data_IF_159344843418
#
_entry.id   IF_159344843418
#
_cell.length_a   1.000
_cell.length_b   1.000
_cell.length_c   1.000
_cell.angle_alpha   90.00
_cell.angle_beta   90.00
_cell.angle_gamma   90.00
#
_symmetry.space_group_name_H-M   'P 1'
#
loop_
_entity.id
_entity.type
_entity.pdbx_description
1 polymer ?
#
# COMPACT_ATOMS: atom_id res chain seq x y z
N UNK A 1 14.72 -2.40 -13.25
CA UNK A 1 14.35 -1.45 -11.87
C UNK A 1 12.96 -0.88 -12.30
N UNK A 2 12.80 -0.31 -13.64
CA UNK A 2 11.26 0.55 -13.92
C UNK A 2 9.92 -0.18 -13.18
N UNK A 3 9.93 -1.50 -13.41
CA UNK A 3 8.64 -2.43 -12.64
C UNK A 3 8.22 -2.19 -11.04
N UNK A 4 9.35 -2.09 -10.41
CA UNK A 4 9.48 -2.07 -8.95
C UNK A 4 9.06 -1.01 -8.82
N UNK A 5 9.85 0.02 -9.14
CA UNK A 5 9.35 1.68 -9.31
C UNK A 5 7.94 1.78 -9.69
N UNK A 6 7.31 1.08 -10.77
CA UNK A 6 5.93 1.60 -10.89
C UNK A 6 4.89 0.83 -9.97
N UNK A 7 4.98 -0.38 -9.15
CA UNK A 7 4.91 -1.07 -7.88
C UNK A 7 4.55 -0.31 -6.96
N UNK A 8 5.76 0.26 -6.23
CA UNK A 8 5.81 1.13 -5.12
C UNK A 8 4.87 1.93 -5.22
N UNK A 9 5.36 3.10 -6.48
CA UNK A 9 4.16 4.52 -6.46
C UNK A 9 3.11 4.15 -6.55
N UNK A 10 2.27 3.13 -7.23
CA UNK A 10 0.91 3.07 -6.82
C UNK A 10 0.44 2.21 -4.95
N UNK A 11 1.36 1.42 -4.39
CA UNK A 11 1.21 1.21 -3.68
C UNK A 11 1.30 2.69 -2.36
N UNK A 12 2.21 3.69 -2.44
CA UNK A 12 2.32 4.82 -1.97
C UNK A 12 1.35 5.55 -2.02
N UNK A 13 1.14 6.11 -3.32
CA UNK A 13 -0.54 6.59 -3.44
C UNK A 13 -1.29 5.96 -3.11
N UNK A 14 -1.90 5.28 -2.66
CA UNK A 14 -3.13 4.29 -2.51
C UNK A 14 -2.56 4.32 -0.89
N UNK A 15 -1.75 4.20 -0.20
CA UNK A 15 -1.08 4.20 1.10
C UNK A 15 -1.60 5.59 1.61
N UNK A 16 -1.17 6.53 1.08
CA UNK A 16 -1.04 8.12 1.32
C UNK A 16 -2.94 8.32 1.30
N UNK A 17 -3.40 7.98 0.29
CA UNK A 17 -5.19 8.18 0.18
C UNK A 17 -6.17 7.38 1.20
N UNK A 18 -5.66 6.81 1.76
CA UNK A 18 -6.38 5.99 2.71
C UNK A 18 -6.02 6.75 4.23
N UNK A 19 -4.25 7.36 4.31
CA UNK A 19 -4.42 7.70 5.27
C UNK A 19 -5.01 9.17 5.27
N UNK A 20 -5.11 9.80 4.39
CA UNK A 20 -6.22 11.22 4.09
C UNK A 20 -7.43 11.09 4.45
N UNK A 21 -7.95 9.74 4.03
CA UNK A 21 -9.29 9.94 4.60
C UNK A 21 -9.98 8.73 6.29
N UNK A 22 -8.63 8.42 6.81
CA UNK A 22 -8.63 8.26 8.36
C UNK A 22 -7.94 8.85 9.18
N UNK A 23 -7.25 10.35 8.73
CA UNK A 23 -7.28 11.10 9.17
C UNK A 23 -8.41 11.90 9.14
N UNK A 24 -9.06 12.32 8.42
CA UNK A 24 -10.71 13.25 7.94
C UNK A 24 -11.60 12.19 9.16
N UNK A 25 -11.79 11.50 8.87
CA UNK A 25 -12.85 9.98 10.02
C UNK A 25 -12.27 10.80 11.52
N UNK A 26 -11.19 10.23 11.78
CA UNK A 26 -10.74 10.59 13.44
C UNK A 26 -10.58 12.26 13.65
N UNK A 27 -10.73 12.88 12.86
CA UNK A 27 -11.11 14.26 12.96
C UNK A 27 -12.61 14.64 13.33
N UNK A 28 -13.24 13.83 12.12
CA UNK A 28 -14.70 14.08 12.37
C UNK A 28 -15.33 13.09 13.89
N UNK A 29 -14.76 12.24 14.05
CA UNK A 29 -14.80 11.80 15.25
C UNK A 29 -14.40 11.88 16.88
N UNK A 30 -13.90 12.87 16.44
CA UNK A 30 -14.10 13.65 17.91
C UNK A 30 -12.30 13.67 18.02
N UNK A 31 -11.38 12.89 17.99
CA UNK A 31 -9.96 12.76 18.13
C UNK A 31 -8.96 13.41 17.43
N UNK A 32 -9.23 14.38 17.38
CA UNK A 32 -7.92 15.59 16.41
C UNK A 32 -6.93 15.06 17.00
N UNK A 33 -5.82 15.15 18.12
CA UNK A 33 -4.95 14.45 18.29
C UNK A 33 -4.43 13.33 17.93
N UNK A 34 -4.99 12.09 17.77
CA UNK A 34 -4.81 11.18 17.10
C UNK A 34 -5.06 11.06 15.87
N UNK A 35 -5.63 12.75 15.01
CA UNK A 35 -5.89 12.47 13.19
C UNK A 35 -4.04 13.18 13.11
N UNK A 36 -3.69 14.21 14.30
CA UNK A 36 -2.82 14.61 13.82
C UNK A 36 -1.59 13.59 13.63
N UNK A 37 -1.52 12.83 14.68
CA UNK A 37 -0.51 12.17 14.75
C UNK A 37 -0.65 10.64 13.35
N UNK A 38 -1.91 10.76 12.71
CA UNK A 38 -1.40 9.88 11.56
C UNK A 38 -1.14 10.72 10.43
N UNK A 39 -1.32 12.23 10.46
CA UNK A 39 -1.20 12.88 9.51
C UNK A 39 0.53 13.13 9.71
N UNK A 40 0.81 12.88 10.65
CA UNK A 40 3.07 12.93 10.89
C UNK A 40 2.98 11.54 10.22
N UNK A 41 2.48 10.48 10.43
CA UNK A 41 2.74 9.17 9.48
C UNK A 41 2.31 9.28 8.35
N UNK A 42 1.93 10.18 7.85
CA UNK A 42 1.15 10.51 6.36
C UNK A 42 3.06 11.47 5.35
N UNK A 43 3.69 11.58 6.52
CA UNK A 43 5.28 12.92 5.99
C UNK A 43 5.98 11.28 5.46
N UNK A 44 5.61 9.87 5.51
CA UNK A 44 6.64 9.03 5.50
C UNK A 44 5.91 8.72 3.41
N UNK A 45 4.96 8.23 3.22
CA UNK A 45 4.71 8.06 1.65
C UNK A 45 5.23 9.56 1.33
N UNK A 46 4.48 10.93 1.85
CA UNK A 46 4.88 12.20 0.92
C UNK A 46 6.45 12.24 0.17
N UNK A 47 7.05 11.80 1.73
CA UNK A 47 8.88 12.32 1.64
C UNK A 47 8.77 11.24 0.22
N UNK A 48 8.52 10.18 0.27
CA UNK A 48 9.13 8.50 -0.13
C UNK A 48 8.78 9.03 -1.58
N UNK A 49 7.60 9.95 -1.76
CA UNK A 49 6.77 9.99 -3.30
C UNK A 49 8.22 11.07 -4.05
N UNK A 50 8.41 12.32 -3.29
CA UNK A 50 8.88 13.25 -3.13
C UNK A 50 10.82 13.10 -3.53
N UNK A 51 11.38 12.04 -2.91
CA UNK A 51 12.52 11.28 -3.34
C UNK A 51 12.67 10.63 -4.49
N UNK A 52 10.94 9.86 -4.62
CA UNK A 52 10.75 9.40 -6.13
C UNK A 52 10.91 10.35 -7.27
N UNK A 53 10.49 11.64 -7.09
CA UNK A 53 10.70 12.48 -7.84
C UNK A 53 11.67 12.98 -8.09
N UNK A 54 12.29 13.45 -6.74
CA UNK A 54 13.50 13.95 -7.02
C UNK A 54 14.94 13.88 -7.96
N UNK A 55 14.77 12.12 -7.64
CA UNK A 55 15.90 11.59 -8.12
C UNK A 55 15.86 11.35 -9.52
N UNK A 56 14.61 11.44 -10.22
CA UNK A 56 14.20 11.31 -11.91
C UNK A 56 14.44 12.51 -12.89
N UNK A 57 15.49 13.07 -12.88
CA UNK A 57 15.93 14.32 -13.40
C UNK A 57 16.07 13.85 -14.76
N UNK A 58 16.52 12.36 -15.24
CA UNK A 58 16.56 12.37 -17.18
C UNK A 58 15.20 11.46 -17.18
N UNK A 59 14.35 12.07 -17.68
CA UNK A 59 13.37 11.16 -18.39
C UNK A 59 13.34 11.14 -19.90
N UNK A 60 14.18 10.42 -20.66
CA UNK A 60 13.91 10.37 -22.12
C UNK A 60 12.62 10.19 -22.38
N UNK A 61 11.78 10.32 -23.27
CA UNK A 61 10.90 10.08 -23.87
C UNK A 61 10.10 8.88 -23.96
N UNK A 62 9.46 8.40 -23.18
CA UNK A 62 8.54 6.75 -22.49
C UNK A 62 7.65 6.77 -23.68
N UNK A 63 7.74 5.55 -24.36
CA UNK A 63 7.14 4.98 -25.38
C UNK A 63 5.88 4.55 -24.63
N UNK A 64 4.80 4.81 -25.01
CA UNK A 64 2.92 4.81 -24.89
C UNK A 64 2.65 3.53 -24.18
N UNK A 65 3.63 2.22 -25.05
CA UNK A 65 3.27 1.01 -24.84
C UNK A 65 4.03 0.26 -23.30
N UNK A 66 5.04 1.44 -23.29
CA UNK A 66 5.90 0.90 -21.78
C UNK A 66 4.75 1.88 -20.69
N UNK A 67 4.62 3.19 -20.97
CA UNK A 67 3.51 4.27 -19.99
C UNK A 67 2.41 2.93 -19.29
N UNK A 68 2.01 2.26 -20.49
CA UNK A 68 0.58 1.41 -19.97
C UNK A 68 1.03 0.29 -18.96
N UNK A 69 1.85 -0.39 -19.88
CA UNK A 69 2.53 -1.60 -18.92
C UNK A 69 2.87 -0.84 -17.05
N UNK A 70 3.46 -0.14 -16.92
CA UNK A 70 4.05 0.70 -15.72
C UNK A 70 2.54 1.28 -15.35
N UNK A 71 2.05 1.81 -15.67
CA UNK A 71 0.52 2.08 -14.92
C UNK A 71 -0.12 0.75 -14.62
N UNK A 72 -0.71 -0.40 -15.63
CA UNK A 72 -1.38 -1.31 -14.83
C UNK A 72 -0.77 -2.29 -13.89
N UNK A 73 0.96 -2.22 -14.13
CA UNK A 73 1.45 -2.67 -12.62
C UNK A 73 1.52 -1.99 -11.21
N UNK A 74 1.24 -0.58 -11.59
CA UNK A 74 1.31 0.77 -10.75
C UNK A 74 -0.16 -0.10 -9.70
N UNK A 75 -1.47 -0.11 -10.34
CA UNK A 75 -2.24 -0.88 -10.29
C UNK A 75 -2.12 -1.68 -9.00
N UNK A 76 -1.18 -2.59 -9.62
CA UNK A 76 -0.93 -4.18 -8.36
C UNK A 76 -0.58 -3.75 -7.38
N UNK A 77 0.26 -2.35 -7.19
CA UNK A 77 0.62 -1.95 -6.05
C UNK A 77 -0.70 -1.24 -5.01
N UNK A 78 -1.55 -0.71 -5.80
CA UNK A 78 -2.65 0.19 -5.31
C UNK A 78 -3.59 -1.12 -4.51
N UNK A 79 -3.51 -2.42 -5.36
CA UNK A 79 -3.81 -3.22 -4.51
C UNK A 79 -3.67 -3.87 -3.14
N UNK A 80 -2.50 -4.12 -3.62
CA UNK A 80 -1.64 -4.92 -2.29
C UNK A 80 -1.96 -3.49 -0.95
N UNK A 81 -1.98 -2.22 -1.84
CA UNK A 81 -1.96 -1.10 0.06
C UNK A 81 -3.39 -1.18 0.59
N UNK A 82 -4.45 -1.66 -0.12
CA UNK A 82 -5.54 -1.65 0.68
C UNK A 82 -5.65 -3.17 0.99
N UNK A 83 -4.86 -4.27 0.36
CA UNK A 83 -4.90 -5.32 1.14
C UNK A 83 -4.12 -5.68 2.46
N UNK A 84 -3.17 -5.17 2.37
CA UNK A 84 -2.32 -4.20 3.81
C UNK A 84 -2.99 -3.45 4.83
N UNK A 85 -3.69 -2.43 4.11
CA UNK A 85 -4.68 -1.80 5.15
C UNK A 85 -5.76 -2.36 5.38
N UNK A 86 -6.44 -3.57 5.27
CA UNK A 86 -7.26 -4.20 6.04
C UNK A 86 -6.85 -5.34 6.73
N UNK A 87 -5.58 -5.89 6.26
CA UNK A 87 -5.04 -6.80 7.30
C UNK A 87 -4.34 -6.53 8.66
N UNK A 88 -4.04 -4.91 9.09
CA UNK A 88 -3.76 -3.90 10.13
C UNK A 88 -4.46 -3.83 10.36
N UNK A 89 -5.49 -3.18 9.74
CA UNK A 89 -6.88 -3.04 10.96
C UNK A 89 -7.89 -4.29 11.09
N UNK A 90 -8.15 -5.71 10.55
CA UNK A 90 -8.11 -6.87 10.97
C UNK A 90 -7.16 -7.07 12.63
N UNK A 91 -6.64 -7.19 12.09
CA UNK A 91 -5.43 -7.52 13.10
C UNK A 91 -5.86 -6.64 14.56
N UNK A 92 -5.87 -5.75 14.34
CA UNK A 92 -6.42 -4.64 15.56
C UNK A 92 -7.39 -4.86 15.93
N UNK A 93 -8.62 -4.73 15.30
CA UNK A 93 -10.04 -5.17 16.17
C UNK A 93 -10.27 -6.82 16.60
N UNK A 94 -9.26 -7.52 16.04
CA UNK A 94 -9.36 -8.91 16.58
C UNK A 94 -8.36 -8.93 18.17
N UNK A 95 -7.26 -8.96 17.48
CA UNK A 95 -6.38 -9.04 18.61
C UNK A 95 -5.54 -8.35 19.94
N UNK A 96 -5.94 -6.87 19.36
CA UNK A 96 -5.74 -5.76 20.66
C UNK A 96 -7.57 -5.19 20.91
N UNK A 97 -7.77 -5.11 20.51
CA UNK A 97 -9.12 -4.89 21.27
C UNK A 97 -10.00 -6.04 21.88
N UNK A 98 -9.68 -7.34 21.25
CA UNK A 98 -10.57 -8.81 21.75
C UNK A 98 -12.02 -8.76 21.15
N UNK A 99 -12.11 -7.31 20.72
CA UNK A 99 -13.67 -7.40 20.23
C UNK A 99 -14.14 -8.40 19.27
N UNK A 100 -13.54 -8.95 18.35
CA UNK A 100 -13.63 -10.00 17.26
C UNK A 100 -13.12 -11.53 17.37
N UNK A 101 -12.58 -11.96 18.81
CA UNK A 101 -11.69 -13.13 19.43
C UNK A 101 -13.45 -14.13 19.15
N UNK A 102 -14.11 -13.92 19.58
CA UNK A 102 -15.10 -14.30 19.87
C UNK A 102 -16.06 -14.73 18.48
N UNK A 103 -15.95 -14.15 17.58
CA UNK A 103 -16.87 -14.26 16.17
C UNK A 103 -16.10 -14.70 15.14
N UNK A 104 -14.66 -14.92 15.43
CA UNK A 104 -14.08 -15.49 14.59
C UNK A 104 -12.50 -15.73 15.01
N UNK A 105 -11.95 -16.77 15.42
CA UNK A 105 -10.30 -17.14 15.70
C UNK A 105 -9.52 -17.32 14.92
N UNK A 106 -10.04 -18.12 14.00
CA UNK A 106 -9.22 -18.35 12.70
C UNK A 106 -9.81 -17.89 11.58
N UNK A 107 -10.77 -17.24 11.63
CA UNK A 107 -11.12 -16.96 10.22
C UNK A 107 -10.63 -15.52 9.67
N UNK A 108 -9.43 -14.84 10.36
CA UNK A 108 -8.60 -13.90 9.97
C UNK A 108 -7.55 -14.09 9.60
N UNK A 109 -6.96 -15.13 9.96
CA UNK A 109 -5.56 -15.96 9.69
C UNK A 109 -5.86 -16.60 8.28
N UNK A 110 -6.96 -17.49 8.08
CA UNK A 110 -7.20 -17.90 6.60
C UNK A 110 -7.60 -16.81 5.97
N UNK A 111 -8.45 -15.62 6.55
CA UNK A 111 -8.97 -14.62 5.20
C UNK A 111 -7.66 -14.08 5.08
N UNK A 112 -6.51 -13.78 5.59
CA UNK A 112 -5.16 -13.40 4.90
C UNK A 112 -4.49 -14.40 4.06
N UNK A 113 -4.34 -15.73 4.84
CA UNK A 113 -3.71 -16.95 3.96
C UNK A 113 -4.37 -17.05 2.18
N UNK A 114 -5.67 -17.35 2.09
CA UNK A 114 -6.78 -16.95 1.31
C UNK A 114 -6.57 -15.65 0.23
N UNK A 115 -6.50 -14.53 1.08
CA UNK A 115 -5.93 -13.34 -0.09
C UNK A 115 -4.75 -13.18 -0.38
N UNK A 116 -3.57 -13.61 0.64
CA UNK A 116 -2.31 -13.88 -0.11
C UNK A 116 -2.12 -15.02 -1.06
N UNK A 117 -2.65 -16.16 -0.97
CA UNK A 117 -2.62 -17.08 -2.12
C UNK A 117 -3.38 -16.50 -3.02
N UNK A 118 -4.26 -14.94 -3.52
CA UNK A 118 -4.81 -14.56 -4.80
C UNK A 118 -3.71 -13.58 -4.96
N UNK A 119 -3.36 -12.41 -4.13
CA UNK A 119 -2.46 -11.64 -4.56
C UNK A 119 -1.11 -11.69 -4.94
N UNK A 120 -0.80 -12.87 -4.19
CA UNK A 120 0.50 -13.39 -4.38
C UNK A 120 0.90 -13.78 -5.77
N UNK A 121 0.43 -15.03 -6.89
CA UNK A 121 0.17 -15.39 -7.75
C UNK A 121 0.45 -14.18 -8.67
N UNK A 122 -1.24 -13.70 -8.38
CA UNK A 122 -1.79 -12.17 -9.68
C UNK A 122 -0.35 -11.01 -9.82
N UNK A 123 0.63 -10.81 -8.60
CA UNK A 123 1.50 -10.23 -8.62
C UNK A 123 2.67 -10.62 -9.60
N UNK A 124 2.88 -12.13 -9.39
CA UNK A 124 4.15 -12.78 -10.44
C UNK A 124 3.26 -12.72 -12.07
N UNK A 125 1.79 -13.12 -12.17
CA UNK A 125 1.49 -13.17 -13.39
C UNK A 125 1.44 -11.88 -13.77
N UNK A 126 1.02 -11.50 -13.01
CA UNK A 126 0.97 -9.25 -13.85
C UNK A 126 2.52 -8.82 -14.52
N UNK A 127 3.73 -9.61 -13.26
CA UNK A 127 5.06 -9.20 -13.88
C UNK A 127 5.55 -9.59 -15.19
N UNK A 128 5.28 -11.04 -14.86
CA UNK A 128 5.26 -12.06 -16.41
C UNK A 128 4.69 -11.48 -17.66
N UNK A 129 3.34 -11.09 -17.50
CA UNK A 129 2.70 -10.51 -18.66
C UNK A 129 3.22 -9.26 -19.32
N UNK A 130 3.43 -8.02 -18.75
CA UNK A 130 3.52 -6.67 -18.73
C UNK A 130 4.67 -6.68 -18.49
N UNK A 131 5.86 -7.71 -18.43
CA UNK A 131 7.34 -7.20 -18.68
C UNK A 131 8.23 -8.09 -18.94
N UNK A 132 8.12 -9.74 -19.06
CA UNK A 132 8.74 -10.71 -19.44
C UNK A 132 7.92 -11.20 -20.95
N UNK A 133 6.79 -10.94 -21.05
CA UNK A 133 5.76 -11.27 -22.49
C UNK A 133 5.87 -9.90 -22.61
N UNK A 134 6.09 -9.70 -24.11
CA UNK A 134 6.79 -8.64 -24.84
C UNK A 134 5.32 -8.42 -25.62
N UNK A 135 4.67 -9.13 -25.77
CA UNK A 135 3.40 -9.16 -26.75
C UNK A 135 2.64 -8.60 -26.18
N UNK A 136 1.58 -8.48 -27.87
CA UNK A 136 0.49 -7.06 -27.54
C UNK A 136 -0.40 -8.18 -26.66
N UNK A 137 -0.80 -9.21 -27.25
CA UNK A 137 -1.87 -10.30 -26.59
C UNK A 137 -1.66 -9.90 -24.67
N UNK A 138 -0.10 -10.04 -24.51
CA UNK A 138 -0.07 -10.67 -22.86
C UNK A 138 -0.43 -8.89 -21.97
N UNK A 139 -0.27 -7.82 -23.15
CA UNK A 139 -0.76 -6.76 -22.68
C UNK A 139 -2.37 -6.59 -22.70
N UNK A 140 -2.69 -6.83 -23.43
CA UNK A 140 -4.34 -7.40 -23.14
C UNK A 140 -4.88 -7.84 -22.42
N UNK A 141 -4.50 -9.19 -21.97
CA UNK A 141 -4.23 -9.98 -20.63
C UNK A 141 -4.12 -9.76 -19.63
N UNK A 142 -3.19 -8.76 -19.58
CA UNK A 142 -3.31 -8.07 -18.50
C UNK A 142 -4.30 -7.19 -17.83
N UNK A 143 -4.78 -6.42 -18.83
CA UNK A 143 -5.99 -5.91 -18.46
C UNK A 143 -7.08 -6.57 -17.76
N UNK A 144 -8.21 -7.83 -17.78
CA UNK A 144 -9.21 -8.08 -17.04
C UNK A 144 -8.12 -8.75 -15.91
N UNK A 145 -7.04 -9.39 -16.00
CA UNK A 145 -6.14 -9.69 -14.94
C UNK A 145 -6.26 -8.03 -13.77
N UNK A 146 -5.75 -7.50 -14.27
CA UNK A 146 -5.81 -6.01 -13.48
C UNK A 146 -7.35 -5.64 -12.81
N UNK A 147 -8.28 -5.59 -13.30
CA UNK A 147 -9.53 -5.40 -13.17
C UNK A 147 -9.70 -6.23 -12.17
N UNK A 148 -9.99 -7.39 -12.26
CA UNK A 148 -10.28 -8.42 -11.03
C UNK A 148 -9.31 -7.79 -9.91
N UNK A 149 -8.21 -7.95 -9.95
CA UNK A 149 -7.45 -7.94 -8.94
C UNK A 149 -7.75 -6.33 -8.07
N UNK A 150 -8.39 -4.97 -8.89
CA UNK A 150 -8.73 -3.63 -8.94
C UNK A 150 -9.69 -3.88 -7.99
N UNK A 151 -11.28 -5.45 -8.46
CA UNK A 151 -12.32 -5.27 -7.63
C UNK A 151 -12.20 -5.78 -6.60
N UNK A 152 -11.27 -6.81 -6.51
CA UNK A 152 -10.91 -7.34 -4.84
C UNK A 152 -10.34 -6.31 -4.39
N UNK A 153 -9.07 -5.92 -4.54
CA UNK A 153 -8.86 -4.81 -3.38
C UNK A 153 -9.62 -3.25 -2.93
N UNK A 154 -10.68 -2.90 -3.91
CA UNK A 154 -11.74 -2.30 -2.84
C UNK A 154 -12.65 -3.03 -1.85
N UNK A 155 -12.77 -4.67 -2.13
CA UNK A 155 -13.43 -4.91 -1.23
C UNK A 155 -12.91 -5.29 0.24
N UNK A 156 -11.39 -5.38 -0.27
CA UNK A 156 -10.88 -5.11 1.11
C UNK A 156 -10.25 -3.96 1.14
N UNK A 157 -10.10 -2.47 0.61
CA UNK A 157 -10.19 -1.37 1.19
C UNK A 157 -12.03 -0.74 2.21
N UNK A 158 -12.82 -1.50 1.63
CA UNK A 158 -14.25 -1.28 2.66
C UNK A 158 -14.07 -2.46 3.67
N UNK A 159 -13.73 -3.58 3.55
CA UNK A 159 -13.64 -3.92 4.77
C UNK A 159 -12.59 -3.63 5.95
N UNK A 160 -11.55 -2.99 5.54
CA UNK A 160 -10.49 -2.38 6.20
C UNK A 160 -11.22 -0.82 6.78
N UNK A 161 -11.94 -0.19 5.83
CA UNK A 161 -12.46 1.14 6.43
C UNK A 161 -13.67 0.82 7.69
N UNK A 162 -14.23 -0.53 7.01
CA UNK A 162 -15.60 -1.32 8.59
C UNK A 162 -14.71 -1.37 9.81
N UNK A 163 -13.36 -2.07 9.76
CA UNK A 163 -12.76 -2.50 10.63
C UNK A 163 -12.11 -1.30 11.28
N UNK A 164 -11.67 -0.15 10.44
CA UNK A 164 -11.11 1.10 11.38
C UNK A 164 -12.46 2.01 12.29
N UNK A 165 -13.92 1.85 11.90
CA UNK A 165 -14.65 2.41 12.30
C UNK A 165 -14.79 1.94 13.62
N UNK A 166 -14.81 0.25 14.30
CA UNK A 166 -14.47 -0.10 15.02
C UNK A 166 -13.50 0.50 16.21
N UNK A 167 -11.69 1.05 15.05
CA UNK A 167 -11.12 1.71 16.12
C UNK A 167 -11.04 3.41 16.37
N UNK A 168 -12.10 3.47 15.97
CA UNK A 168 -12.23 5.25 15.83
C UNK A 168 -13.81 4.86 17.27
N UNK A 169 -14.51 4.15 16.99
CA UNK A 169 -15.06 3.88 18.20
C UNK A 169 -14.45 3.70 19.62
N UNK A 170 -13.64 3.13 19.79
CA UNK A 170 -13.04 2.28 20.64
C UNK A 170 -11.63 2.98 21.38
N UNK A 171 -11.38 3.59 20.16
CA UNK A 171 -9.65 4.98 20.60
C UNK A 171 -10.39 5.39 21.83
N UNK A 172 -11.29 5.39 22.15
CA UNK A 172 -11.60 6.12 23.41
C UNK A 172 -11.34 5.70 24.81
N UNK A 173 -11.30 4.44 24.63
CA UNK A 173 -11.41 3.13 26.08
C UNK A 173 -10.15 2.64 26.60
N UNK A 174 -8.69 2.95 25.91
CA UNK A 174 -7.27 3.01 26.60
C UNK A 174 -6.05 3.22 26.07
N UNK A 175 -5.43 4.24 26.86
CA UNK A 175 -4.32 4.82 25.72
C UNK A 175 -3.13 3.91 25.58
N UNK A 176 -3.12 2.96 26.09
CA UNK A 176 -2.09 2.00 25.65
C UNK A 176 -2.58 1.32 24.27
N UNK A 177 -3.95 1.25 23.99
CA UNK A 177 -4.21 0.36 22.97
C UNK A 177 -4.09 1.50 21.66
N UNK A 178 -3.95 2.93 22.22
CA UNK A 178 -4.10 3.83 20.70
C UNK A 178 -2.65 3.94 20.26
N UNK A 179 -1.61 3.46 20.61
CA UNK A 179 -0.34 3.27 19.94
C UNK A 179 0.06 2.28 19.38
N UNK A 180 -0.26 1.14 19.04
CA UNK A 180 -0.27 0.07 18.33
C UNK A 180 -0.72 -0.06 17.43
N UNK A 181 -1.87 0.01 17.29
CA UNK A 181 -2.48 0.56 15.59
C UNK A 181 -1.16 1.87 15.12
N UNK A 182 -0.56 2.93 15.33
CA UNK A 182 0.00 3.75 15.28
C UNK A 182 1.43 3.43 14.75
N UNK A 183 2.10 2.35 15.55
CA UNK A 183 3.33 1.20 15.97
C UNK A 183 3.72 0.66 14.58
N UNK A 184 2.00 -0.49 14.29
CA UNK A 184 1.72 -1.14 13.02
C UNK A 184 1.82 -0.46 11.67
N UNK A 185 1.02 0.52 11.77
CA UNK A 185 1.09 1.51 10.66
C UNK A 185 2.69 1.79 10.13
N UNK A 186 3.13 2.74 11.16
CA UNK A 186 4.32 3.58 10.86
C UNK A 186 5.08 2.14 10.94
N UNK A 187 5.54 1.10 11.11
CA UNK A 187 6.23 0.14 10.79
C UNK A 187 6.25 -0.51 8.91
N UNK A 188 4.95 -0.82 8.49
CA UNK A 188 4.69 -0.88 7.28
C UNK A 188 4.74 0.09 5.82
N UNK A 189 4.36 1.14 6.53
CA UNK A 189 4.69 2.65 5.92
C UNK A 189 6.58 3.07 5.81
N UNK A 190 7.32 2.33 6.62
CA UNK A 190 8.54 2.42 7.22
C UNK A 190 9.37 1.61 5.49
N UNK A 191 8.81 0.36 6.02
CA UNK A 191 9.15 -0.94 4.99
C UNK A 191 9.64 -0.82 3.72
N UNK A 192 8.68 -0.12 2.65
CA UNK A 192 8.37 0.25 1.31
C UNK A 192 9.51 1.37 0.84
N UNK A 193 9.93 2.74 1.94
CA UNK A 193 11.27 3.42 1.47
C UNK A 193 12.72 2.70 1.46
N UNK A 194 12.49 1.86 2.89
CA UNK A 194 13.92 1.10 3.02
C UNK A 194 13.96 0.27 1.80
N UNK A 195 12.75 -0.58 1.49
CA UNK A 195 13.55 -1.51 0.03
C UNK A 195 13.96 -0.96 -0.88
N UNK A 196 13.10 0.41 -0.88
CA UNK A 196 13.49 0.97 -2.42
C UNK A 196 14.59 1.78 -1.80
N UNK A 197 15.12 2.44 -1.03
CA UNK A 197 16.40 2.73 -0.67
C UNK A 197 17.96 1.75 -0.88
N UNK A 198 17.27 1.03 -0.22
CA UNK A 198 18.62 -0.42 -0.48
C UNK A 198 18.55 -1.10 -2.09
N UNK A 199 17.62 -0.94 -2.49
CA UNK A 199 17.53 -1.46 -3.98
C UNK A 199 17.70 -0.42 -5.21
N UNK A 200 18.64 0.93 -4.84
CA UNK A 200 18.61 1.71 -5.59
C UNK A 200 20.19 2.04 -5.81
N UNK A 201 20.42 1.95 -7.05
CA UNK A 201 21.96 2.04 -7.26
C UNK A 201 22.23 3.98 -6.89
N UNK A 202 23.43 4.15 -5.77
CA UNK A 202 24.07 5.30 -5.50
C UNK A 202 24.30 5.95 -6.91
N UNK A 203 24.12 7.35 -6.90
CA UNK A 203 24.28 7.93 -7.91
C UNK A 203 25.93 7.70 -8.17
N UNK A 204 27.00 7.85 -9.05
CA UNK A 204 28.34 7.79 -9.32
C UNK A 204 28.56 8.79 -9.28
N UNK A 205 28.91 9.89 -8.53
CA UNK A 205 29.68 10.86 -8.70
C UNK A 205 30.93 10.62 -8.77
N UNK A 206 30.51 11.64 -10.71
CA UNK A 206 31.69 11.41 -11.45
C UNK A 206 32.73 12.36 -10.94
N UNK A 207 33.86 12.00 -10.71
CA UNK A 207 35.31 12.81 -10.09
C UNK A 207 35.79 13.26 -11.78
N UNK A 208 35.44 14.32 -12.12
CA UNK A 208 36.02 15.02 -13.67
C UNK A 208 35.73 16.36 -13.32
N UNK A 209 36.54 16.99 -12.10
CA UNK A 209 37.46 18.39 -12.48
C UNK A 209 38.59 18.37 -11.66
N UNK A 210 39.29 18.44 -13.11
CA UNK A 210 40.64 18.44 -13.00
C UNK A 210 40.66 19.54 -13.76
#
# INVERSE_FOLDING_TARGET
MGSLKSLAQGFLVATGLVWIFNVVALVRGGDAWLGLTYLLILLLPATSILLLKFKASNQTAVNGKTKMRSLLFSLQGVALAFWSFDLITTFYAINVTGLAVELNPLGWPLGMLGAFAFYGPTLVFSYVLLFKLKDNTALYAAIPLTMVTMGMSLMNLFAGAQNFQVFVQTASLASNIRFDLLALVAALNLAVPIVLSRKMPQPQLNPKIS
#
